data_IF_731466048209
#
_entry.id   IF_731466048209
#
_cell.length_a   1.000
_cell.length_b   1.000
_cell.length_c   1.000
_cell.angle_alpha   90.00
_cell.angle_beta   90.00
_cell.angle_gamma   90.00
#
_symmetry.space_group_name_H-M   'P 1'
#
loop_
_entity.id
_entity.type
_entity.pdbx_description
1 polymer ?
#
# COMPACT_ATOMS: atom_id res chain seq x y z
N UNK A 1 -13.81 24.70 -4.62
CA UNK A 1 -13.37 24.86 -3.03
C UNK A 1 -13.42 23.92 -1.77
N UNK A 2 -14.53 23.10 -2.05
CA UNK A 2 -15.25 21.79 -1.44
C UNK A 2 -14.19 21.23 -1.27
N UNK A 3 -13.91 20.71 -2.53
CA UNK A 3 -12.60 19.56 -2.41
C UNK A 3 -11.38 19.70 -2.19
N UNK A 4 -10.74 20.93 -1.95
CA UNK A 4 -9.55 20.93 -1.59
C UNK A 4 -9.92 21.25 0.02
N UNK A 5 -10.72 21.52 0.64
CA UNK A 5 -11.10 21.70 2.21
C UNK A 5 -11.18 19.94 2.32
N UNK A 6 -12.15 18.87 1.65
CA UNK A 6 -12.16 17.52 1.92
C UNK A 6 -10.45 17.09 1.87
N UNK A 7 -9.73 17.65 0.92
CA UNK A 7 -8.20 16.96 0.84
C UNK A 7 -7.59 17.24 1.93
N UNK A 8 -7.78 18.48 2.38
CA UNK A 8 -6.84 18.90 3.80
C UNK A 8 -7.13 18.44 4.53
N UNK A 9 -8.55 18.14 5.15
CA UNK A 9 -9.10 17.18 6.32
C UNK A 9 -8.18 15.47 5.88
N UNK A 10 -8.46 15.57 5.06
CA UNK A 10 -8.02 14.05 5.15
C UNK A 10 -6.29 13.72 5.09
N UNK A 11 -5.86 14.75 4.60
CA UNK A 11 -4.12 15.02 5.11
C UNK A 11 -4.15 15.11 6.88
N UNK A 12 -4.52 16.19 6.95
CA UNK A 12 -4.62 15.86 8.67
C UNK A 12 -4.99 14.86 9.19
N UNK A 13 -5.78 14.05 8.50
CA UNK A 13 -6.82 12.74 9.25
C UNK A 13 -5.45 11.75 9.63
N UNK A 14 -4.89 11.16 8.30
CA UNK A 14 -3.73 10.54 8.30
C UNK A 14 -2.32 10.85 8.78
N UNK A 15 -2.48 12.08 9.31
CA UNK A 15 -1.01 12.62 9.64
C UNK A 15 -1.15 12.35 11.54
N UNK A 16 -2.55 12.94 11.90
CA UNK A 16 -2.63 12.43 13.36
C UNK A 16 -2.30 11.10 13.46
N UNK A 17 -2.87 10.26 12.85
CA UNK A 17 -3.14 8.66 12.89
C UNK A 17 -1.55 8.04 12.67
N UNK A 18 -0.88 8.67 12.41
CA UNK A 18 0.39 7.98 11.59
C UNK A 18 1.14 8.65 13.46
N UNK A 19 0.97 9.87 13.60
CA UNK A 19 1.43 10.30 14.88
C UNK A 19 1.12 9.32 16.35
N UNK A 20 -0.55 9.09 16.00
CA UNK A 20 -0.80 7.79 17.21
C UNK A 20 0.15 6.65 17.12
N UNK A 21 -0.31 6.53 16.11
CA UNK A 21 0.31 5.08 15.64
C UNK A 21 1.83 4.47 15.83
N UNK A 22 2.45 5.81 15.64
CA UNK A 22 4.02 5.83 15.59
C UNK A 22 4.34 6.24 17.54
N UNK A 23 3.41 6.45 17.99
CA UNK A 23 3.27 7.31 19.55
C UNK A 23 3.08 6.35 20.96
N UNK A 24 2.04 5.93 20.30
CA UNK A 24 1.20 4.49 21.46
C UNK A 24 1.95 3.54 21.54
N UNK A 25 2.50 3.52 20.92
CA UNK A 25 3.29 2.05 21.51
C UNK A 25 5.08 2.20 21.95
N UNK A 26 5.70 3.66 21.49
CA UNK A 26 6.92 3.66 22.22
C UNK A 26 6.58 4.11 23.35
N UNK A 27 5.26 4.96 23.74
CA UNK A 27 5.45 5.25 25.04
C UNK A 27 4.53 4.41 25.94
N UNK A 28 3.76 3.11 25.40
CA UNK A 28 3.73 1.84 26.06
C UNK A 28 5.42 1.18 26.59
N UNK A 29 6.14 1.00 25.68
CA UNK A 29 7.24 0.75 25.82
C UNK A 29 7.70 1.13 26.93
N UNK A 30 8.24 2.68 26.64
CA UNK A 30 8.59 3.16 27.94
C UNK A 30 7.74 2.81 29.43
N UNK A 31 6.80 2.87 29.54
CA UNK A 31 5.91 2.45 30.51
C UNK A 31 6.38 1.69 31.14
N UNK A 32 6.14 0.20 30.16
CA UNK A 32 6.66 -1.17 30.42
C UNK A 32 8.25 -1.27 31.18
N UNK A 33 9.39 -0.43 31.00
CA UNK A 33 10.26 -0.66 31.02
C UNK A 33 10.53 0.61 32.30
N UNK A 34 9.57 1.68 32.96
CA UNK A 34 9.48 2.14 34.21
C UNK A 34 8.85 1.12 34.98
N UNK A 35 7.63 0.51 34.48
CA UNK A 35 7.34 -0.36 35.95
C UNK A 35 8.52 -1.97 36.16
N UNK A 36 8.97 -2.31 35.30
CA UNK A 36 9.90 -3.53 35.20
C UNK A 36 11.12 -2.74 36.06
N UNK A 37 11.84 -1.25 35.68
CA UNK A 37 13.03 -0.96 36.37
C UNK A 37 12.82 -0.87 37.47
N UNK A 38 11.45 -0.68 37.75
CA UNK A 38 11.09 0.39 39.60
C UNK A 38 11.39 -1.07 40.49
N UNK A 39 11.26 -2.05 39.89
CA UNK A 39 11.29 -3.52 40.60
C UNK A 39 12.38 -4.41 40.77
N UNK A 40 13.52 -3.98 40.02
CA UNK A 40 14.60 -5.04 39.87
C UNK A 40 16.02 -4.23 40.52
N UNK A 41 16.37 -3.07 40.59
CA UNK A 41 17.69 -2.07 40.33
C UNK A 41 17.73 -1.11 41.68
N UNK A 42 18.91 -0.90 42.49
CA UNK A 42 19.22 -0.36 43.71
C UNK A 42 19.26 1.32 42.99
N UNK A 43 18.70 2.14 43.84
CA UNK A 43 18.19 3.69 43.55
C UNK A 43 18.92 4.58 42.75
N UNK A 44 20.41 4.33 43.02
CA UNK A 44 21.22 5.65 42.92
C UNK A 44 22.06 5.38 41.61
N UNK A 45 22.30 4.37 41.16
CA UNK A 45 22.99 4.56 39.66
C UNK A 45 21.55 4.18 38.78
N UNK A 46 20.41 3.42 38.84
CA UNK A 46 19.45 4.34 38.24
C UNK A 46 19.33 5.63 37.61
N UNK A 47 19.36 6.33 38.41
CA UNK A 47 18.71 7.95 38.28
C UNK A 47 19.86 8.24 37.77
N UNK A 48 20.72 8.07 37.56
CA UNK A 48 21.94 8.93 36.73
C UNK A 48 21.81 8.62 35.40
N UNK A 49 21.47 7.18 34.60
CA UNK A 49 21.79 6.83 33.64
C UNK A 49 20.27 7.04 32.80
N UNK A 50 19.26 6.25 33.19
CA UNK A 50 18.29 7.17 32.73
C UNK A 50 17.61 8.37 32.59
N UNK A 51 17.98 9.55 32.91
CA UNK A 51 17.88 10.69 33.24
C UNK A 51 18.85 10.71 32.04
N UNK A 52 20.28 10.49 31.07
CA UNK A 52 20.48 10.51 30.42
C UNK A 52 20.18 10.08 28.84
N UNK A 53 19.84 9.20 28.98
CA UNK A 53 18.85 8.48 28.10
C UNK A 53 17.44 9.08 27.70
N UNK A 54 16.83 9.51 28.46
CA UNK A 54 15.47 10.25 28.54
C UNK A 54 15.92 11.52 27.83
N UNK A 55 17.40 12.41 28.09
CA UNK A 55 17.16 13.98 27.20
C UNK A 55 17.91 13.08 25.73
N UNK A 56 18.54 12.01 25.17
CA UNK A 56 18.86 11.78 23.87
C UNK A 56 17.69 10.91 23.01
N UNK A 57 16.69 10.74 23.87
CA UNK A 57 15.78 10.29 23.27
C UNK A 57 14.58 11.72 23.00
N UNK A 58 14.56 12.10 23.69
CA UNK A 58 14.13 13.24 23.96
C UNK A 58 14.62 13.82 22.23
N UNK A 59 15.82 14.41 22.08
CA UNK A 59 16.35 15.14 21.64
C UNK A 59 16.80 14.68 20.03
N UNK A 60 16.81 13.22 19.80
CA UNK A 60 16.49 12.20 18.70
C UNK A 60 14.58 12.68 17.92
N UNK A 61 13.64 12.39 18.95
CA UNK A 61 12.61 12.83 18.31
C UNK A 61 12.38 14.27 18.45
N UNK A 62 12.72 15.47 18.79
CA UNK A 62 12.84 16.82 18.17
C UNK A 62 13.31 16.69 17.07
N UNK A 63 14.95 15.95 16.75
CA UNK A 63 15.62 16.30 15.64
C UNK A 63 14.57 15.71 14.23
N UNK A 64 14.14 14.17 14.07
CA UNK A 64 13.14 13.55 13.91
C UNK A 64 11.92 14.49 13.20
N UNK A 65 11.41 14.76 14.08
CA UNK A 65 10.15 15.70 14.25
C UNK A 65 10.28 17.28 13.75
N UNK A 66 11.53 17.70 13.72
CA UNK A 66 12.04 18.75 12.67
C UNK A 66 12.23 18.87 11.18
N UNK A 67 12.82 17.78 11.26
CA UNK A 67 13.20 16.75 9.88
C UNK A 67 11.61 16.27 9.13
N UNK A 68 10.84 16.03 9.54
CA UNK A 68 9.27 15.76 9.06
C UNK A 68 8.70 16.74 8.51
N UNK A 69 8.66 17.97 9.51
CA UNK A 69 8.45 19.45 9.25
C UNK A 69 8.78 19.75 8.27
N UNK A 70 10.48 19.91 8.11
CA UNK A 70 11.14 20.74 6.63
C UNK A 70 10.36 19.85 5.59
N UNK A 71 10.47 18.54 5.57
CA UNK A 71 10.20 17.30 4.32
C UNK A 71 8.66 17.91 3.88
N UNK A 72 7.53 17.89 4.77
CA UNK A 72 6.05 18.32 4.44
C UNK A 72 6.23 19.90 3.91
N UNK A 73 7.20 20.63 4.59
CA UNK A 73 7.19 21.82 3.69
C UNK A 73 7.77 22.21 2.30
N UNK A 74 8.91 21.12 2.21
CA UNK A 74 9.26 21.00 1.09
C UNK A 74 8.44 20.58 -0.44
N UNK A 75 7.94 19.71 0.30
CA UNK A 75 6.65 18.45 -0.33
C UNK A 75 5.47 19.28 -0.82
N UNK A 76 5.27 20.23 0.08
CA UNK A 76 3.77 20.96 0.26
C UNK A 76 4.45 22.25 -0.87
N UNK A 77 5.19 22.97 -0.69
CA UNK A 77 5.98 23.70 -2.10
C UNK A 77 6.07 23.32 -3.29
N UNK A 78 6.51 22.39 -3.61
CA UNK A 78 6.38 21.64 -4.44
C UNK A 78 4.81 21.26 -5.36
N UNK A 79 4.37 20.74 -4.54
CA UNK A 79 2.93 20.64 -4.99
C UNK A 79 2.01 22.05 -5.44
N UNK A 80 2.08 22.37 -4.51
CA UNK A 80 1.70 23.93 -4.87
C UNK A 80 2.43 24.63 -6.02
N UNK A 81 3.73 24.26 -6.62
CA UNK A 81 4.19 25.14 -7.62
C UNK A 81 4.21 24.77 -8.34
N UNK A 82 3.82 23.03 -9.06
CA UNK A 82 3.26 22.55 -9.99
C UNK A 82 1.61 22.62 -10.04
N UNK A 83 0.84 22.71 -9.23
CA UNK A 83 -0.74 23.01 -9.19
C UNK A 83 -0.93 24.63 -9.94
N UNK A 84 0.07 25.60 -9.42
CA UNK A 84 0.57 26.96 -10.45
C UNK A 84 0.81 26.71 -11.51
N UNK A 85 1.70 26.00 -11.09
CA UNK A 85 2.02 26.23 -13.15
C UNK A 85 1.11 25.33 -14.02
N UNK A 86 0.57 24.12 -13.39
CA UNK A 86 -0.66 24.23 -14.37
C UNK A 86 -1.90 25.02 -14.63
N UNK A 87 -2.24 25.31 -13.97
CA UNK A 87 -2.74 26.21 -13.90
C UNK A 87 -2.72 27.21 -14.81
N UNK A 88 -1.75 27.78 -14.69
CA UNK A 88 -0.94 29.22 -15.38
C UNK A 88 -1.09 28.93 -16.76
N UNK A 89 -0.33 27.38 -17.38
CA UNK A 89 -0.53 27.32 -18.30
C UNK A 89 -1.58 27.05 -19.02
N UNK A 90 -2.72 26.79 -18.63
CA UNK A 90 -4.34 26.28 -18.83
C UNK A 90 -4.41 27.98 -19.47
N UNK A 91 -3.93 28.66 -18.55
CA UNK A 91 -4.66 30.50 -18.38
C UNK A 91 -4.14 30.53 -19.94
N UNK A 92 -2.80 30.55 -20.02
CA UNK A 92 -1.80 30.84 -21.17
C UNK A 92 -2.40 30.20 -22.44
N UNK A 93 -2.58 28.76 -22.65
CA UNK A 93 -3.15 28.09 -23.89
C UNK A 93 -4.95 28.80 -24.27
N UNK A 94 -5.81 29.41 -22.99
CA UNK A 94 -6.73 29.48 -23.35
C UNK A 94 -6.31 30.99 -24.30
N UNK A 95 -5.82 31.82 -23.79
CA UNK A 95 -5.26 33.40 -24.21
C UNK A 95 -4.42 32.89 -25.77
N UNK A 96 -3.71 32.34 -25.95
CA UNK A 96 -2.66 32.52 -26.94
C UNK A 96 -2.56 30.86 -28.10
N UNK A 97 -4.02 30.30 -27.61
CA UNK A 97 -3.73 29.53 -28.31
C UNK A 97 -2.89 27.76 -27.92
N UNK A 98 -3.24 26.64 -28.32
CA UNK A 98 -2.54 25.39 -27.92
C UNK A 98 -1.55 25.12 -28.58
N UNK A 99 -0.40 24.93 -28.81
CA UNK A 99 1.11 23.98 -29.08
C UNK A 99 1.13 23.08 -29.37
N UNK A 100 0.61 22.23 -30.27
CA UNK A 100 0.46 20.55 -30.45
C UNK A 100 1.61 20.25 -30.53
N UNK A 101 1.74 18.85 -30.13
CA UNK A 101 2.70 17.98 -31.04
C UNK A 101 2.50 17.08 -31.79
N UNK A 102 3.55 15.72 -32.23
CA UNK A 102 3.31 14.99 -33.19
C UNK A 102 1.99 14.23 -32.67
N UNK A 103 1.89 13.91 -31.26
CA UNK A 103 0.29 13.15 -30.56
C UNK A 103 -0.46 13.65 -29.74
N UNK A 104 -0.81 14.99 -31.06
CA UNK A 104 -1.69 15.78 -30.82
C UNK A 104 -1.74 16.21 -29.16
N UNK A 105 -0.93 16.10 -27.97
CA UNK A 105 -1.07 16.66 -27.29
C UNK A 105 -0.30 18.39 -26.50
N UNK A 106 -0.85 19.07 -26.36
CA UNK A 106 -0.52 20.20 -25.74
C UNK A 106 0.86 20.21 -25.13
N UNK A 107 1.99 21.04 -25.38
CA UNK A 107 3.34 20.77 -24.77
C UNK A 107 3.17 21.51 -23.57
N UNK A 108 2.42 22.15 -23.25
CA UNK A 108 2.06 23.42 -21.96
C UNK A 108 1.01 22.84 -21.36
N UNK A 109 -0.12 22.68 -21.20
CA UNK A 109 -0.92 21.80 -20.60
C UNK A 109 -1.34 20.56 -20.51
N UNK A 110 -1.03 19.47 -21.58
CA UNK A 110 -1.23 18.33 -21.98
C UNK A 110 -2.43 18.12 -22.62
N UNK A 111 -3.73 18.67 -22.50
CA UNK A 111 -4.78 18.96 -23.49
C UNK A 111 -4.84 18.02 -24.78
N UNK A 112 -5.76 17.41 -24.78
CA UNK A 112 -5.47 16.50 -26.82
C UNK A 112 -6.04 17.34 -27.55
N UNK A 113 -5.39 17.66 -28.92
CA UNK A 113 -6.47 17.96 -29.66
C UNK A 113 -7.44 17.41 -30.12
N UNK A 114 -9.13 18.07 -30.44
CA UNK A 114 -10.25 17.46 -30.58
C UNK A 114 -9.70 17.08 -32.10
N UNK A 115 -9.68 15.76 -32.53
CA UNK A 115 -9.30 15.60 -33.90
C UNK A 115 -10.00 13.77 -33.86
N UNK A 116 -10.40 13.39 -35.16
CA UNK A 116 -10.53 12.62 -35.79
C UNK A 116 -10.16 11.31 -35.67
N UNK A 117 -10.54 10.94 -34.58
CA UNK A 117 -9.33 9.27 -34.16
C UNK A 117 -9.22 7.82 -35.11
N UNK A 118 -7.81 7.92 -35.42
CA UNK A 118 -7.62 6.90 -36.43
C UNK A 118 -7.72 5.83 -35.41
N UNK A 119 -8.16 4.63 -35.30
CA UNK A 119 -8.10 3.85 -34.50
C UNK A 119 -7.52 2.52 -34.75
N UNK A 120 -6.50 1.93 -33.97
CA UNK A 120 -5.98 0.67 -34.77
C UNK A 120 -6.49 -0.26 -33.45
N UNK A 121 -7.66 -0.67 -33.24
CA UNK A 121 -8.34 -1.90 -32.48
C UNK A 121 -8.95 -0.66 -31.54
N UNK A 122 -8.46 -1.03 -29.73
CA UNK A 122 -8.83 -0.23 -28.71
C UNK A 122 -7.98 1.19 -28.67
N UNK A 123 -7.05 1.48 -29.58
CA UNK A 123 -5.99 2.66 -29.22
C UNK A 123 -5.40 3.40 -30.34
N UNK A 124 -5.78 4.36 -30.36
CA UNK A 124 -5.86 5.53 -31.30
C UNK A 124 -4.16 5.94 -31.14
N UNK A 125 -3.91 5.34 -32.64
CA UNK A 125 -2.76 5.80 -32.99
C UNK A 125 -1.95 7.31 -33.09
N UNK A 126 -2.55 8.28 -33.05
CA UNK A 126 -2.26 9.34 -32.82
C UNK A 126 -2.13 10.16 -31.33
N UNK A 127 -3.24 10.40 -30.41
CA UNK A 127 -3.38 10.87 -29.48
C UNK A 127 -2.78 9.60 -28.39
N UNK A 128 -3.42 8.06 -28.46
CA UNK A 128 -3.26 7.48 -27.59
C UNK A 128 -4.43 6.48 -27.02
N UNK A 129 -5.15 7.41 -26.94
CA UNK A 129 -6.58 7.33 -26.47
C UNK A 129 -7.27 5.92 -26.23
N UNK A 130 -7.97 5.08 -25.31
CA UNK A 130 -8.46 4.12 -25.29
C UNK A 130 -9.94 3.81 -25.44
N UNK A 131 -10.24 3.15 -26.22
CA UNK A 131 -11.96 3.20 -26.00
C UNK A 131 -12.02 1.46 -25.49
N UNK A 132 -13.46 1.85 -25.22
CA UNK A 132 -13.93 0.46 -24.53
C UNK A 132 -13.74 -0.55 -25.83
N UNK A 133 -13.91 -0.48 -27.10
CA UNK A 133 -14.14 -1.52 -27.62
C UNK A 133 -12.45 -1.58 -28.66
N UNK A 134 -12.82 -2.85 -29.79
CA UNK A 134 -11.85 -3.49 -30.31
C UNK A 134 -10.59 -4.00 -28.95
N UNK A 135 -10.75 -4.10 -28.13
CA UNK A 135 -9.83 -4.74 -27.18
C UNK A 135 -9.12 -6.10 -27.96
N UNK A 136 -8.36 -6.59 -27.99
CA UNK A 136 -7.56 -7.49 -28.35
C UNK A 136 -7.19 -8.39 -27.35
N UNK A 137 -7.59 -9.36 -26.56
CA UNK A 137 -7.24 -9.84 -25.14
C UNK A 137 -6.04 -11.13 -24.87
N UNK A 138 -5.48 -10.99 -24.24
CA UNK A 138 -4.42 -12.26 -23.71
C UNK A 138 -4.81 -12.85 -22.39
N UNK A 139 -5.62 -13.45 -22.24
CA UNK A 139 -6.12 -13.62 -21.18
C UNK A 139 -7.26 -12.28 -20.26
N UNK A 140 -6.78 -12.20 -19.03
CA UNK A 140 -7.08 -10.81 -18.75
C UNK A 140 -6.71 -9.28 -18.90
N UNK A 141 -5.40 -9.45 -19.95
CA UNK A 141 -5.02 -7.67 -20.35
C UNK A 141 -5.11 -8.16 -21.78
N UNK A 142 -5.47 -6.77 -22.14
CA UNK A 142 -5.34 -6.26 -23.51
C UNK A 142 -4.01 -6.22 -23.96
N UNK A 143 -3.39 -6.62 -24.55
CA UNK A 143 -2.13 -6.76 -25.84
C UNK A 143 -1.79 -5.61 -25.92
N UNK A 144 -3.18 -4.89 -26.64
CA UNK A 144 -2.66 -3.11 -27.19
C UNK A 144 -2.66 -2.01 -26.02
N UNK A 145 -3.86 -2.38 -25.41
CA UNK A 145 -3.88 -0.90 -24.53
C UNK A 145 -3.37 -1.45 -22.88
N UNK A 146 -3.25 -2.72 -22.65
CA UNK A 146 -3.01 -3.29 -21.35
C UNK A 146 -3.92 -3.05 -20.29
N UNK A 147 -4.92 -2.27 -20.96
CA UNK A 147 -6.27 -2.86 -19.87
C UNK A 147 -6.34 -4.09 -19.28
N UNK A 148 -7.09 -4.08 -18.19
CA UNK A 148 -7.60 -5.45 -17.51
C UNK A 148 -8.52 -5.42 -17.45
N UNK A 149 -9.39 -6.73 -17.58
CA UNK A 149 -10.85 -7.29 -17.10
C UNK A 149 -10.55 -7.97 -16.22
N UNK A 150 -11.93 -8.21 -15.40
CA UNK A 150 -12.05 -9.29 -14.14
C UNK A 150 -12.44 -10.52 -15.00
N UNK A 151 -12.57 -10.61 -16.11
CA UNK A 151 -12.50 -12.41 -16.72
C UNK A 151 -11.15 -12.74 -17.31
N UNK A 152 -11.29 -13.78 -17.67
CA UNK A 152 -10.11 -14.46 -18.35
C UNK A 152 -8.68 -14.61 -17.83
N UNK A 153 -8.43 -14.06 -16.21
CA UNK A 153 -7.76 -14.64 -15.34
C UNK A 153 -6.91 -15.94 -15.30
N UNK A 154 -5.43 -16.17 -15.83
CA UNK A 154 -5.09 -17.53 -15.45
C UNK A 154 -4.49 -17.33 -13.96
N UNK A 155 -5.44 -17.92 -13.08
CA UNK A 155 -4.65 -18.41 -11.67
C UNK A 155 -4.31 -19.66 -11.19
N UNK A 156 -2.95 -19.28 -10.24
CA UNK A 156 -2.05 -20.03 -9.51
C UNK A 156 -2.05 -19.55 -8.12
N UNK A 157 -2.29 -21.36 -7.68
CA UNK A 157 -1.59 -21.53 -6.71
C UNK A 157 -1.07 -20.99 -5.79
N UNK A 158 -1.07 -19.74 -5.25
CA UNK A 158 0.12 -20.08 -4.53
C UNK A 158 0.38 -20.29 -3.02
N UNK A 159 0.88 -21.66 -3.26
CA UNK A 159 1.46 -22.38 -2.58
C UNK A 159 2.03 -21.77 -0.94
N UNK A 160 1.96 -21.57 0.07
CA UNK A 160 2.70 -21.20 1.30
C UNK A 160 4.01 -21.91 1.54
N UNK A 161 5.16 -20.72 1.41
CA UNK A 161 6.84 -21.67 1.49
C UNK A 161 7.12 -22.04 2.47
N UNK A 162 6.60 -21.55 3.57
CA UNK A 162 6.84 -22.43 4.75
C UNK A 162 6.03 -23.63 4.88
N UNK A 163 5.08 -24.17 4.02
CA UNK A 163 4.12 -25.36 4.23
C UNK A 163 5.06 -26.63 2.88
N UNK A 164 5.62 -26.15 2.05
CA UNK A 164 6.05 -26.92 1.09
C UNK A 164 4.40 -27.69 0.09
N UNK A 165 3.20 -27.19 -0.09
CA UNK A 165 2.27 -27.81 -0.28
C UNK A 165 1.79 -29.59 0.51
N UNK A 166 2.53 -29.37 1.86
CA UNK A 166 1.93 -30.82 2.80
C UNK A 166 1.17 -30.46 3.44
N UNK A 167 -0.02 -30.75 3.20
CA UNK A 167 -1.15 -30.47 3.89
C UNK A 167 -1.55 -31.86 4.64
N UNK A 168 -0.21 -32.07 5.55
CA UNK A 168 -0.77 -32.49 6.61
C UNK A 168 0.62 -32.58 7.63
N UNK A 169 0.54 -31.16 8.31
CA UNK A 169 1.28 -30.95 9.59
C UNK A 169 0.22 -31.82 10.93
N UNK A 170 0.54 -33.14 10.83
CA UNK A 170 0.58 -33.60 11.88
C UNK A 170 1.07 -32.78 13.28
N UNK A 171 -0.13 -32.75 13.94
CA UNK A 171 1.24 -31.79 15.38
C UNK A 171 1.86 -32.44 15.99
N UNK A 172 3.27 -32.40 16.04
CA UNK A 172 4.44 -33.33 16.80
C UNK A 172 3.75 -33.57 18.20
N UNK A 173 3.27 -34.85 18.31
CA UNK A 173 3.12 -35.89 19.60
C UNK A 173 1.71 -36.24 19.81
N UNK A 174 1.02 -36.45 18.53
CA UNK A 174 -0.48 -37.49 18.73
C UNK A 174 0.53 -39.22 17.98
N UNK A 175 0.98 -40.14 18.24
CA UNK A 175 1.32 -41.20 18.72
C UNK A 175 0.36 -41.64 19.52
N UNK A 176 -0.82 -42.16 19.82
CA UNK A 176 -1.67 -42.74 20.63
C UNK A 176 -0.96 -44.25 20.35
N UNK A 177 -0.40 -44.68 21.59
CA UNK A 177 -0.03 -46.01 22.12
C UNK A 177 -0.93 -46.89 22.40
N UNK A 178 -0.69 -48.33 22.03
CA UNK A 178 -1.73 -49.12 22.64
C UNK A 178 -2.05 -49.20 23.76
N UNK A 179 -2.73 -48.23 24.55
CA UNK A 179 -3.05 -48.48 26.22
C UNK A 179 -3.36 -47.09 26.49
N UNK A 180 -3.26 -45.90 25.85
CA UNK A 180 -3.39 -44.49 26.65
C UNK A 180 -5.14 -44.23 26.32
N UNK A 181 -5.56 -43.55 27.62
CA UNK A 181 -7.07 -43.11 27.85
C UNK A 181 -7.61 -42.73 26.43
N UNK A 182 -8.16 -43.09 25.82
CA UNK A 182 -9.13 -42.45 24.75
C UNK A 182 -8.92 -43.36 23.29
N UNK A 183 -7.77 -44.83 23.76
CA UNK A 183 -8.08 -45.55 22.30
C UNK A 183 -9.32 -46.76 22.35
N UNK A 184 -9.96 -46.27 21.22
CA UNK A 184 -11.39 -47.08 21.04
C UNK A 184 -12.48 -46.49 20.40
N UNK A 185 -12.27 -45.18 20.10
CA UNK A 185 -13.41 -44.41 19.75
C UNK A 185 -13.19 -43.81 18.07
N UNK A 186 -13.42 -44.85 17.52
CA UNK A 186 -13.84 -44.18 15.58
C UNK A 186 -14.70 -43.80 15.34
N UNK A 187 -15.66 -42.45 16.04
CA UNK A 187 -16.66 -41.36 15.55
C UNK A 187 -15.43 -41.15 14.54
N UNK A 188 -16.22 -41.36 13.06
CA UNK A 188 -16.17 -41.44 11.68
C UNK A 188 -16.14 -39.46 11.32
N UNK A 189 -15.25 -38.76 11.96
CA UNK A 189 -15.45 -37.45 11.88
C UNK A 189 -14.63 -37.19 10.47
N UNK A 190 -15.06 -37.18 9.08
CA UNK A 190 -14.00 -36.74 7.97
C UNK A 190 -13.19 -35.49 7.89
N UNK A 191 -12.16 -35.77 8.49
CA UNK A 191 -11.01 -34.65 8.87
C UNK A 191 -10.61 -33.42 7.79
N UNK A 192 -11.29 -33.61 6.37
CA UNK A 192 -10.53 -33.37 5.27
C UNK A 192 -11.98 -32.16 4.47
N UNK A 193 -12.60 -31.42 5.64
CA UNK A 193 -12.65 -30.25 5.13
C UNK A 193 -12.47 -29.45 5.85
N UNK A 194 -11.08 -28.60 5.89
CA UNK A 194 -10.48 -27.62 6.32
C UNK A 194 -10.49 -26.31 5.11
N UNK A 195 -11.34 -25.24 5.65
CA UNK A 195 -11.81 -24.11 5.12
C UNK A 195 -10.49 -23.45 4.97
N UNK A 196 -9.16 -23.80 4.26
CA UNK A 196 -7.70 -23.15 4.37
C UNK A 196 -8.31 -21.93 3.44
N UNK A 197 -8.16 -20.52 3.29
CA UNK A 197 -8.38 -19.32 2.38
C UNK A 197 -6.43 -19.98 1.28
N UNK A 198 -6.78 -20.50 0.22
CA UNK A 198 -6.50 -20.49 -0.75
C UNK A 198 -5.83 -19.33 -1.12
N UNK A 199 -4.48 -18.66 -1.24
CA UNK A 199 -4.21 -17.20 -2.00
C UNK A 199 -4.15 -17.64 -3.56
N UNK A 200 -4.95 -17.29 -4.46
CA UNK A 200 -4.52 -17.52 -5.90
C UNK A 200 -4.27 -16.29 -6.59
N UNK A 201 -3.14 -16.21 -7.31
CA UNK A 201 -2.34 -15.00 -8.46
C UNK A 201 -2.36 -15.00 -9.36
N UNK A 202 -3.21 -14.09 -10.56
CA UNK A 202 -2.71 -14.36 -11.71
C UNK A 202 -2.06 -14.22 -12.70
N UNK A 203 -1.46 -14.95 -13.47
CA UNK A 203 -0.47 -15.05 -13.77
C UNK A 203 0.22 -13.43 -14.79
N UNK A 204 -1.30 -13.45 -15.61
CA UNK A 204 -1.40 -12.22 -16.43
C UNK A 204 -1.10 -10.78 -16.02
N UNK A 205 -2.19 -10.46 -14.81
CA UNK A 205 -2.10 -8.90 -14.44
C UNK A 205 -1.75 -9.14 -12.83
N UNK A 206 -1.23 -10.32 -12.39
CA UNK A 206 -0.67 -10.10 -10.72
C UNK A 206 -1.82 -9.91 -9.37
N UNK A 207 -3.42 -9.95 -9.99
CA UNK A 207 -4.23 -9.59 -9.06
C UNK A 207 -4.08 -11.15 -8.81
N UNK A 208 -4.49 -10.43 -7.13
CA UNK A 208 -4.83 -11.48 -5.98
C UNK A 208 -6.10 -11.90 -4.92
N UNK A 209 -6.46 -13.01 -4.85
CA UNK A 209 -7.59 -13.12 -4.49
C UNK A 209 -7.61 -13.69 -2.87
#
# INVERSE_FOLDING_TARGET
MKDVVIWIFKGIGYFVLAVIGLFLPLLLIAFFFYALGGAILDQRLYFSTHHVLWWILLGLYALAFAAALVFALIKGVATLAVEIRTSLNDRRCKKRGHDWDERLHCRRCGEVQPHEHNWDGCRCTLCGEVRSEGHVWNGCKCVRCGTTRDEGHDWIELTCTNCEGSENVQPEGTSYSYGDPGYGYPDYQDPYRSEYKVKYECRICGKRT
#
